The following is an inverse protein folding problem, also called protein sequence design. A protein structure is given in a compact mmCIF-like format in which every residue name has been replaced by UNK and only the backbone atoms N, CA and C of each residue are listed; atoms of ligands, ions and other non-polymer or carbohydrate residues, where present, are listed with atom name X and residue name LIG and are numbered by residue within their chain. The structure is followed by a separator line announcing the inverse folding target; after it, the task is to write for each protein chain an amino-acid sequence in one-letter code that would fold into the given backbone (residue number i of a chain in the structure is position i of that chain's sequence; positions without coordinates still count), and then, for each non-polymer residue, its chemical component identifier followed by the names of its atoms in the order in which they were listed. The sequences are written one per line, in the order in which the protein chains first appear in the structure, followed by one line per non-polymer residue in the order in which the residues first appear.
data_IF_221954305743
#
_entry.id   IF_221954305743
#
_cell.length_a   1.000
_cell.length_b   1.000
_cell.length_c   1.000
_cell.angle_alpha   90.00
_cell.angle_beta   90.00
_cell.angle_gamma   90.00
#
_symmetry.space_group_name_H-M   'P 1'
#
loop_
_entity.id
_entity.type
_entity.pdbx_description
1 polymer ?
#
# COMPACT_ATOMS: atom_id res chain seq x y z
N UNK A 1 10.27 25.80 -2.31
CA UNK A 1 8.86 25.68 -2.38
C UNK A 1 8.71 24.15 -2.25
N UNK A 2 8.69 23.46 -1.66
CA UNK A 2 9.02 21.73 -1.63
C UNK A 2 7.80 21.45 -1.52
N UNK A 3 8.23 19.89 -2.70
CA UNK A 3 7.25 19.41 -3.09
C UNK A 3 7.01 17.62 -2.92
N UNK A 4 5.58 17.36 -2.22
CA UNK A 4 5.81 16.27 -1.00
C UNK A 4 5.25 15.42 -2.11
N UNK A 5 5.65 13.95 -2.46
CA UNK A 5 4.88 13.02 -3.54
C UNK A 5 5.22 11.57 -2.95
N UNK A 6 4.13 10.82 -2.84
CA UNK A 6 3.75 9.39 -2.20
C UNK A 6 4.28 7.99 -3.50
N UNK A 7 4.98 7.36 -2.73
CA UNK A 7 5.60 6.51 -3.57
C UNK A 7 5.40 4.12 -3.44
N UNK A 8 4.78 3.82 -4.47
CA UNK A 8 5.38 2.72 -4.63
C UNK A 8 5.05 2.91 -6.76
N UNK A 9 6.25 2.83 -7.25
CA UNK A 9 5.91 1.87 -8.81
C UNK A 9 5.43 3.55 -9.00
N UNK A 10 5.80 4.75 -9.01
CA UNK A 10 5.08 5.60 -9.39
C UNK A 10 6.02 6.88 -10.41
N UNK A 11 5.74 7.39 -11.91
CA UNK A 11 6.32 8.10 -12.35
C UNK A 11 5.61 9.77 -12.17
N UNK A 12 6.63 10.53 -11.69
CA UNK A 12 6.34 11.91 -11.63
C UNK A 12 6.95 13.12 -12.59
N UNK A 13 6.58 14.12 -12.44
CA UNK A 13 7.01 15.04 -13.50
C UNK A 13 7.35 16.30 -12.38
N UNK A 14 9.00 16.52 -12.34
CA UNK A 14 9.36 17.73 -11.99
C UNK A 14 10.37 18.42 -12.79
N UNK A 15 10.44 19.91 -12.86
CA UNK A 15 10.94 21.17 -13.51
C UNK A 15 11.15 20.47 -14.57
N UNK A 16 10.70 20.18 -15.58
CA UNK A 16 10.51 19.80 -17.19
C UNK A 16 11.48 18.57 -17.11
N UNK A 17 11.24 17.30 -15.77
CA UNK A 17 12.15 16.37 -16.07
C UNK A 17 11.31 15.22 -15.39
N UNK A 18 10.79 13.76 -15.74
CA UNK A 18 9.95 12.84 -15.49
C UNK A 18 11.10 11.72 -14.79
N UNK A 19 10.46 11.54 -13.45
CA UNK A 19 11.31 10.45 -12.67
C UNK A 19 10.20 9.11 -12.34
N UNK A 20 11.14 8.41 -12.85
CA UNK A 20 10.81 7.12 -12.24
C UNK A 20 11.39 6.38 -11.05
N UNK A 21 10.48 6.29 -9.93
CA UNK A 21 10.61 5.32 -9.07
C UNK A 21 10.98 3.80 -9.16
N UNK A 22 11.94 3.20 -9.31
CA UNK A 22 11.98 1.22 -9.46
C UNK A 22 12.09 0.81 -8.18
N UNK A 23 11.23 0.19 -7.27
CA UNK A 23 11.15 -0.76 -6.35
C UNK A 23 11.20 -1.49 -6.96
N UNK A 24 12.33 -2.71 -6.59
CA UNK A 24 12.57 -4.11 -6.85
C UNK A 24 12.43 -4.92 -6.20
N UNK A 25 11.34 -5.75 -6.02
CA UNK A 25 10.50 -6.35 -5.00
C UNK A 25 11.61 -7.27 -4.32
N UNK A 26 11.75 -7.37 -3.48
CA UNK A 26 12.69 -8.15 -2.77
C UNK A 26 14.48 -7.78 -2.84
N UNK A 27 14.77 -6.77 -3.84
CA UNK A 27 16.04 -6.27 -3.48
C UNK A 27 16.27 -5.46 -2.68
N UNK A 28 17.56 -5.19 -2.06
CA UNK A 28 17.98 -3.67 -0.64
C UNK A 28 17.72 -2.67 -1.35
N UNK A 29 17.66 -2.09 -3.17
CA UNK A 29 17.79 -1.16 -3.51
C UNK A 29 16.62 -0.72 -4.45
N UNK A 30 16.35 0.48 -4.04
CA UNK A 30 15.80 1.36 -5.14
C UNK A 30 16.46 2.29 -5.99
N UNK A 31 16.07 2.06 -7.05
CA UNK A 31 16.29 2.84 -8.47
C UNK A 31 15.53 4.41 -8.37
N UNK A 32 16.05 5.28 -8.03
CA UNK A 32 15.67 6.74 -8.89
C UNK A 32 16.00 6.96 -10.00
N UNK A 33 15.51 7.14 -11.36
CA UNK A 33 15.82 7.21 -13.18
C UNK A 33 15.01 8.79 -12.87
N UNK A 34 15.88 9.94 -13.84
CA UNK A 34 15.15 10.60 -14.46
C UNK A 34 15.03 10.86 -15.82
N UNK A 35 14.07 11.13 -16.68
CA UNK A 35 14.10 11.16 -18.06
C UNK A 35 14.22 12.73 -18.21
N UNK A 36 15.15 13.51 -19.15
CA UNK A 36 14.91 14.73 -19.47
C UNK A 36 14.00 14.78 -20.77
N UNK A 37 12.68 15.76 -20.83
CA UNK A 37 12.09 15.47 -21.77
C UNK A 37 12.92 15.91 -23.24
N UNK A 38 13.58 16.62 -22.94
CA UNK A 38 14.30 16.54 -24.30
C UNK A 38 15.05 15.37 -25.11
N UNK A 39 15.11 14.61 -24.69
CA UNK A 39 16.32 13.26 -25.14
C UNK A 39 15.65 11.47 -24.93
N UNK A 40 15.02 11.73 -24.24
CA UNK A 40 14.06 10.90 -24.29
C UNK A 40 14.70 9.18 -24.03
N UNK A 41 16.18 9.61 -22.94
CA UNK A 41 16.85 8.68 -21.90
C UNK A 41 16.75 8.51 -20.83
N UNK A 42 16.35 7.56 -20.47
CA UNK A 42 16.28 7.40 -18.72
C UNK A 42 18.08 7.40 -18.27
N UNK A 43 18.27 8.65 -17.50
CA UNK A 43 19.18 8.12 -16.74
C UNK A 43 19.01 8.01 -15.51
N UNK A 44 20.32 6.69 -14.82
CA UNK A 44 19.56 6.80 -13.37
C UNK A 44 20.63 7.80 -12.65
N UNK A 45 19.48 8.82 -11.68
CA UNK A 45 20.07 9.92 -11.02
C UNK A 45 20.93 9.62 -8.96
N UNK A 46 19.73 8.33 -8.98
CA UNK A 46 20.45 8.00 -7.60
C UNK A 46 19.99 6.72 -7.47
N UNK A 47 20.95 5.92 -6.63
CA UNK A 47 20.72 4.55 -6.03
C UNK A 47 20.92 4.53 -4.85
N UNK A 48 19.97 4.49 -4.37
CA UNK A 48 19.58 4.14 -2.99
C UNK A 48 19.52 2.50 -2.18
N UNK A 49 20.65 2.20 -1.86
CA UNK A 49 20.69 1.22 -0.92
C UNK A 49 19.78 1.35 0.62
N UNK A 50 18.61 0.34 0.45
CA UNK A 50 17.94 0.49 1.85
C UNK A 50 18.77 -0.25 3.28
N UNK A 51 19.97 -0.68 2.94
CA UNK A 51 20.73 -0.99 4.08
C UNK A 51 21.86 0.33 4.36
N UNK A 52 21.90 1.28 3.62
CA UNK A 52 22.49 2.57 3.80
C UNK A 52 21.63 3.51 5.16
N UNK A 53 20.35 3.38 5.39
CA UNK A 53 19.87 3.57 5.73
C UNK A 53 19.12 2.72 7.18
N UNK A 54 19.01 1.63 6.72
CA UNK A 54 18.96 0.93 8.01
C UNK A 54 19.86 0.41 9.14
N UNK A 55 21.15 0.29 8.41
CA UNK A 55 22.16 0.45 9.81
C UNK A 55 22.29 1.65 10.53
N UNK A 56 21.89 2.64 10.70
CA UNK A 56 21.55 3.21 11.57
C UNK A 56 20.81 3.38 12.40
N UNK A 57 19.54 2.79 11.93
CA UNK A 57 18.58 2.13 12.86
C UNK A 57 19.04 1.19 13.99
N UNK A 58 18.18 1.52 15.41
CA UNK A 58 17.99 0.28 15.91
C UNK A 58 17.15 -0.96 15.78
N UNK A 59 18.17 -2.38 16.19
CA UNK A 59 17.89 -3.20 15.81
C UNK A 59 16.64 -4.05 16.28
N UNK A 60 15.69 -3.32 17.09
CA UNK A 60 13.79 -3.40 16.76
C UNK A 60 13.11 -2.77 15.96
N UNK A 61 13.81 -2.15 14.66
CA UNK A 61 12.93 -1.53 13.94
C UNK A 61 12.75 -2.63 12.63
N UNK A 62 11.18 -2.66 13.00
CA UNK A 62 11.14 -4.23 11.77
C UNK A 62 10.91 -3.56 10.13
N UNK A 63 11.28 -4.52 9.41
CA UNK A 63 11.61 -4.18 7.91
C UNK A 63 10.38 -4.21 7.17
N UNK A 64 9.34 -3.52 7.75
CA UNK A 64 8.06 -2.85 6.92
C UNK A 64 8.05 -1.50 6.87
N UNK A 65 9.52 -0.68 5.76
CA UNK A 65 9.38 0.60 5.63
C UNK A 65 8.81 0.26 4.07
N UNK A 66 7.73 1.61 4.52
CA UNK A 66 6.97 1.89 3.10
C UNK A 66 7.69 3.16 3.03
N UNK A 67 8.61 3.50 1.96
CA UNK A 67 8.96 4.93 1.32
C UNK A 67 7.69 5.42 1.55
N UNK A 68 7.18 6.98 1.69
CA UNK A 68 6.29 7.43 2.12
C UNK A 68 6.49 8.09 0.89
N UNK A 69 7.10 9.51 1.09
CA UNK A 69 7.60 10.38 -0.26
C UNK A 69 8.82 10.07 -0.32
N UNK A 70 9.36 11.27 -1.54
CA UNK A 70 10.49 11.88 -2.21
C UNK A 70 10.30 12.97 -2.21
N UNK A 71 10.52 14.34 -1.31
CA UNK A 71 11.27 15.19 -1.60
C UNK A 71 12.29 16.20 -2.80
N UNK A 72 11.89 16.56 -3.85
CA UNK A 72 13.25 16.99 -4.52
C UNK A 72 13.17 18.48 -4.63
N UNK A 73 14.49 19.01 -3.84
CA UNK A 73 14.75 20.33 -3.88
C UNK A 73 15.42 20.66 -5.00
N UNK A 74 15.64 22.04 -5.04
CA UNK A 74 16.46 23.14 -6.11
C UNK A 74 17.80 22.99 -5.78
N UNK A 75 18.44 22.41 -4.36
CA UNK A 75 19.85 21.83 -4.39
C UNK A 75 19.44 20.39 -3.95
N UNK A 76 20.29 19.66 -4.85
CA UNK A 76 20.13 18.16 -4.37
C UNK A 76 20.85 17.84 -3.16
N UNK A 77 21.58 18.62 -2.44
CA UNK A 77 21.98 18.37 -1.58
C UNK A 77 20.74 18.39 -0.12
N UNK A 78 19.08 19.19 -0.34
CA UNK A 78 18.61 19.45 0.11
C UNK A 78 17.53 18.31 -0.02
N UNK A 79 17.46 17.69 -0.56
CA UNK A 79 16.40 16.50 -1.18
C UNK A 79 16.63 15.30 -0.37
N UNK A 80 15.63 14.78 0.06
CA UNK A 80 15.34 13.95 1.11
C UNK A 80 13.97 13.13 0.33
N UNK A 81 14.43 11.54 1.00
CA UNK A 81 12.62 10.88 1.43
C UNK A 81 12.46 10.84 2.65
N UNK A 82 10.86 10.93 2.83
CA UNK A 82 10.23 10.58 3.80
C UNK A 82 9.56 9.12 4.02
N UNK A 83 9.94 8.43 4.70
CA UNK A 83 9.96 7.17 4.99
C UNK A 83 9.46 7.05 6.30
N UNK A 84 8.21 5.80 6.42
CA UNK A 84 7.14 5.21 7.48
C UNK A 84 8.25 4.24 7.97
N UNK A 85 9.16 4.32 9.46
CA UNK A 85 9.40 3.17 9.76
C UNK A 85 8.55 2.48 11.05
N UNK A 86 8.10 1.43 11.63
CA UNK A 86 8.06 1.49 13.02
C UNK A 86 6.90 2.32 13.46
N UNK A 87 5.99 2.62 13.15
CA UNK A 87 5.54 4.13 13.91
C UNK A 87 5.93 5.13 13.87
N UNK A 88 6.96 5.45 13.30
CA UNK A 88 7.94 6.70 13.21
C UNK A 88 7.93 7.22 11.41
N UNK A 89 7.85 8.49 11.22
CA UNK A 89 7.97 9.15 10.17
C UNK A 89 9.15 10.16 10.05
N UNK A 90 10.41 9.36 9.33
CA UNK A 90 11.43 9.86 9.51
C UNK A 90 11.73 10.30 8.38
N UNK A 91 13.00 11.74 7.81
CA UNK A 91 13.47 12.19 6.48
C UNK A 91 14.96 11.41 6.86
N UNK A 92 14.77 11.08 5.61
CA UNK A 92 16.07 10.79 5.35
C UNK A 92 17.08 11.38 3.91
N UNK A 93 17.85 11.79 4.42
CA UNK A 93 18.54 12.98 3.36
C UNK A 93 19.24 12.21 1.82
N UNK A 94 18.83 12.52 0.73
CA UNK A 94 19.34 11.56 -0.47
C UNK A 94 20.81 11.64 -0.68
N UNK A 95 21.67 12.82 -0.30
CA UNK A 95 23.17 13.13 -0.59
C UNK A 95 23.86 12.76 0.57
N UNK A 96 23.23 13.46 1.98
CA UNK A 96 24.01 13.71 2.92
C UNK A 96 24.28 12.22 3.65
N UNK A 97 22.96 11.40 3.34
CA UNK A 97 22.41 10.14 3.97
C UNK A 97 22.45 10.02 5.68
N UNK A 98 21.78 11.03 6.06
CA UNK A 98 21.40 11.62 7.45
C UNK A 98 19.69 11.29 7.68
N UNK A 99 19.81 10.36 8.78
CA UNK A 99 18.44 10.21 8.84
C UNK A 99 18.16 11.39 10.19
N UNK A 100 16.67 11.78 10.25
CA UNK A 100 16.09 12.81 11.09
C UNK A 100 14.40 12.36 11.38
N UNK A 101 14.35 12.35 12.68
CA UNK A 101 13.23 11.87 13.18
C UNK A 101 12.10 13.12 12.90
N UNK A 102 11.10 13.56 12.49
CA UNK A 102 9.99 14.02 11.93
C UNK A 102 8.73 14.13 12.92
N UNK A 103 8.51 13.17 13.17
CA UNK A 103 7.07 12.48 14.15
C UNK A 103 7.13 11.14 14.62
N UNK A 104 6.76 10.80 15.98
CA UNK A 104 6.11 9.86 16.45
C UNK A 104 5.04 9.16 16.27
N UNK A 105 4.36 8.25 15.65
CA UNK A 105 2.67 7.95 15.48
C UNK A 105 2.58 7.27 16.68
N UNK A 106 3.39 7.00 17.91
CA UNK A 106 3.05 5.91 18.76
C UNK A 106 2.73 7.04 20.23
N UNK A 107 3.32 8.96 20.47
CA UNK A 107 3.06 9.59 21.30
C UNK A 107 1.63 9.71 21.07
N UNK A 108 1.07 9.82 20.96
CA UNK A 108 -0.19 9.82 20.76
C UNK A 108 -1.44 8.93 21.56
N UNK A 109 -1.09 7.71 21.36
CA UNK A 109 -1.91 7.35 22.91
C UNK A 109 -2.06 7.84 23.88
N UNK A 110 -3.30 8.46 24.34
CA UNK A 110 -3.39 8.59 25.63
C UNK A 110 -3.31 7.44 26.76
N UNK A 111 -2.95 7.70 27.67
CA UNK A 111 -2.34 6.73 28.83
C UNK A 111 -3.82 7.00 29.08
N UNK A 112 -5.00 6.16 28.53
CA UNK A 112 -6.40 6.15 29.34
C UNK A 112 -5.70 4.72 30.54
N UNK A 113 -5.41 5.15 31.86
CA UNK A 113 -5.36 5.07 32.80
C UNK A 113 -6.76 4.44 33.30
N UNK A 114 -7.27 3.26 32.85
CA UNK A 114 -7.98 2.16 33.70
C UNK A 114 -7.78 1.97 34.70
N UNK A 115 -7.04 2.61 36.00
CA UNK A 115 -7.52 1.71 37.16
C UNK A 115 -8.88 0.98 37.06
N UNK A 116 -9.21 0.11 37.24
CA UNK A 116 -9.91 -0.56 38.31
C UNK A 116 -10.43 -1.82 38.13
N UNK A 117 -9.40 -2.40 39.31
CA UNK A 117 -9.69 -4.25 39.46
C UNK A 117 -10.34 -4.89 39.12
N UNK A 118 -10.62 -5.75 38.47
CA UNK A 118 -11.32 -7.03 38.80
C UNK A 118 -10.45 -8.69 38.51
N UNK A 119 -10.27 -9.44 39.32
CA UNK A 119 -9.21 -10.60 39.11
C UNK A 119 -9.90 -11.92 38.21
N UNK A 120 -9.18 -12.70 37.99
CA UNK A 120 -9.25 -14.00 37.09
C UNK A 120 -9.98 -13.76 35.55
N UNK A 121 -9.13 -14.32 34.84
CA UNK A 121 -8.95 -15.20 33.39
C UNK A 121 -8.20 -15.02 32.58
N UNK A 122 -6.33 -15.56 32.88
CA UNK A 122 -5.66 -14.79 31.63
C UNK A 122 -4.83 -16.14 30.58
N UNK A 123 -6.04 -16.78 30.44
CA UNK A 123 -6.12 -17.58 29.29
C UNK A 123 -6.50 -17.44 27.98
N UNK A 124 -6.89 -16.59 27.95
CA UNK A 124 -7.99 -16.37 26.57
C UNK A 124 -7.47 -14.72 25.62
N UNK A 125 -6.57 -13.88 26.58
CA UNK A 125 -6.22 -12.60 26.05
C UNK A 125 -5.26 -13.10 24.89
N UNK A 126 -3.99 -14.16 24.95
CA UNK A 126 -3.67 -14.56 24.08
C UNK A 126 -3.89 -14.87 22.47
N UNK A 127 -5.31 -15.02 22.25
CA UNK A 127 -5.90 -15.20 21.12
C UNK A 127 -6.52 -14.46 20.61
N UNK A 128 -6.55 -13.04 21.21
CA UNK A 128 -7.12 -12.27 20.88
C UNK A 128 -6.60 -10.57 20.98
N UNK A 129 -4.91 -10.80 21.27
CA UNK A 129 -3.99 -9.60 21.38
C UNK A 129 -3.74 -10.02 19.78
N UNK A 130 -3.32 -11.24 19.00
CA UNK A 130 -3.26 -11.22 17.92
C UNK A 130 -4.39 -11.11 16.80
N UNK A 131 -5.03 -10.70 17.41
CA UNK A 131 -6.11 -9.92 16.30
C UNK A 131 -6.30 -8.49 16.13
N UNK A 132 -5.45 -7.91 17.10
CA UNK A 132 -5.42 -6.47 17.33
C UNK A 132 -4.29 -5.45 16.53
N UNK A 133 -3.32 -6.17 15.97
CA UNK A 133 -2.18 -6.61 15.89
C UNK A 133 -2.44 -5.94 14.30
N UNK A 134 -3.59 -6.57 13.66
CA UNK A 134 -3.49 -6.16 12.43
C UNK A 134 -4.27 -4.84 11.90
N UNK A 135 -4.51 -3.79 12.70
CA UNK A 135 -5.38 -2.77 11.99
C UNK A 135 -4.91 -1.78 12.17
N UNK A 136 -3.41 -1.57 10.97
CA UNK A 136 -3.40 -0.30 10.19
C UNK A 136 -3.57 -1.06 8.63
N UNK A 137 -5.29 -0.45 8.71
CA UNK A 137 -5.57 -0.16 7.30
C UNK A 137 -4.66 1.00 6.81
N UNK A 138 -3.64 0.48 5.86
CA UNK A 138 -2.98 1.30 5.05
C UNK A 138 -4.20 2.02 4.05
N UNK A 139 -4.47 3.73 4.10
CA UNK A 139 -4.94 4.23 3.31
C UNK A 139 -4.09 3.69 1.97
N UNK A 140 -5.04 2.80 1.52
CA UNK A 140 -4.62 2.09 -0.28
C UNK A 140 -5.42 3.48 -1.48
N UNK A 141 -4.84 4.62 -0.60
CA UNK A 141 -5.14 5.73 -1.94
C UNK A 141 -3.97 6.03 -3.03
N UNK A 142 -4.35 5.33 -3.68
CA UNK A 142 -3.62 5.95 -5.35
C UNK A 142 -4.66 6.89 -4.89
N UNK A 143 -3.79 8.56 -5.15
CA UNK A 143 -4.32 9.34 -5.28
C UNK A 143 -4.55 9.43 -6.86
N UNK A 144 -6.09 8.79 -7.29
CA UNK A 144 -6.48 8.43 -8.46
C UNK A 144 -6.60 9.74 -8.85
N UNK A 145 -6.01 9.75 -10.54
CA UNK A 145 -6.37 10.75 -11.33
C UNK A 145 -5.90 12.62 -11.42
N UNK A 146 -5.71 12.74 -9.98
CA UNK A 146 -5.63 14.29 -9.76
C UNK A 146 -4.49 15.30 -10.98
N UNK A 147 -3.21 14.60 -11.00
CA UNK A 147 -2.72 14.85 -12.47
C UNK A 147 -2.61 14.09 -13.58
N UNK A 148 -3.56 13.34 -14.12
CA UNK A 148 -3.28 12.46 -14.87
C UNK A 148 -4.37 13.33 -15.84
N UNK A 149 -4.96 14.63 -15.32
CA UNK A 149 -6.33 15.42 -16.29
C UNK A 149 -5.44 16.73 -16.54
N UNK A 150 -4.91 17.47 -15.58
CA UNK A 150 -4.49 18.97 -16.26
C UNK A 150 -3.33 18.65 -17.44
N UNK A 151 -2.68 17.48 -17.50
CA UNK A 151 -1.74 16.79 -18.78
C UNK A 151 -2.57 16.73 -19.59
N UNK A 152 -3.32 15.70 -20.08
CA UNK A 152 -4.23 15.37 -20.81
C UNK A 152 -4.70 16.76 -21.72
N UNK A 153 -5.11 17.62 -20.58
CA UNK A 153 -5.88 19.04 -21.26
C UNK A 153 -5.25 19.83 -21.96
N UNK A 154 -3.69 19.98 -21.45
CA UNK A 154 -2.58 20.63 -22.48
C UNK A 154 -2.28 19.92 -23.81
N UNK A 155 -2.28 18.54 -23.69
CA UNK A 155 -2.40 17.37 -24.57
C UNK A 155 -3.38 17.32 -25.86
N UNK A 156 -4.27 18.30 -25.91
CA UNK A 156 -5.10 18.39 -26.64
C UNK A 156 -5.44 19.79 -26.94
N UNK A 157 -5.30 20.63 -26.11
CA UNK A 157 -5.17 22.28 -26.84
C UNK A 157 -4.27 22.33 -27.89
N UNK A 158 -3.37 21.66 -27.89
CA UNK A 158 -2.02 21.86 -28.67
C UNK A 158 -2.32 20.81 -30.09
N UNK A 159 -2.93 19.77 -29.71
CA UNK A 159 -3.55 18.52 -30.71
C UNK A 159 -3.82 19.52 -31.68
N UNK A 160 -2.79 20.15 -32.77
CA UNK A 160 -3.21 19.84 -34.16
C UNK A 160 -2.21 18.49 -34.47
N UNK A 161 -2.38 17.55 -33.91
CA UNK A 161 -1.55 16.07 -33.59
C UNK A 161 -1.68 15.16 -32.76
N UNK A 162 -2.01 13.99 -32.60
CA UNK A 162 -2.26 12.68 -33.24
C UNK A 162 -2.16 11.34 -32.97
N UNK A 163 -1.00 11.90 -31.66
CA UNK A 163 -0.41 10.65 -30.62
C UNK A 163 -0.80 10.03 -29.52
N UNK A 164 -2.06 11.30 -29.35
CA UNK A 164 -3.03 10.80 -28.40
C UNK A 164 -3.34 9.21 -27.90
N UNK A 165 -3.61 8.77 -28.77
CA UNK A 165 -3.82 7.37 -28.88
C UNK A 165 -2.87 6.61 -28.00
N UNK A 166 -1.55 7.27 -28.34
CA UNK A 166 -0.31 6.42 -27.46
C UNK A 166 -0.07 6.91 -26.27
N UNK A 167 -0.48 7.76 -25.62
CA UNK A 167 -0.65 8.29 -24.29
C UNK A 167 -1.74 8.04 -23.39
N UNK A 168 -3.18 7.63 -24.30
CA UNK A 168 -4.03 7.27 -23.56
C UNK A 168 -3.50 5.53 -23.51
N UNK A 169 -2.81 4.80 -24.39
CA UNK A 169 -2.42 3.38 -24.77
C UNK A 169 -1.70 3.72 -23.12
N UNK A 170 -0.54 4.43 -22.90
CA UNK A 170 0.08 4.14 -21.56
C UNK A 170 -0.62 4.31 -20.20
N UNK A 171 -1.72 5.23 -20.62
CA UNK A 171 -2.46 5.71 -19.64
C UNK A 171 -3.21 4.01 -18.94
N UNK A 172 -3.96 3.48 -19.73
CA UNK A 172 -4.48 2.11 -19.64
C UNK A 172 -3.99 1.45 -18.91
N UNK A 173 -2.24 1.53 -19.37
CA UNK A 173 -1.46 0.10 -19.68
C UNK A 173 -0.68 0.36 -17.29
N UNK A 174 -0.84 1.89 -17.03
CA UNK A 174 -0.80 2.51 -15.99
C UNK A 174 -1.76 1.79 -15.17
N UNK A 175 -3.03 2.56 -15.39
CA UNK A 175 -4.40 1.71 -14.64
C UNK A 175 -4.47 0.16 -14.68
N UNK A 176 -3.65 -0.14 -15.53
CA UNK A 176 -3.77 -1.88 -15.68
C UNK A 176 -2.81 -2.62 -14.11
N UNK A 177 -2.01 -1.98 -14.42
CA UNK A 177 -0.70 -2.29 -13.05
C UNK A 177 -1.42 -1.95 -11.77
N UNK A 178 -2.00 -0.89 -11.98
CA UNK A 178 -2.22 -0.53 -10.45
C UNK A 178 -3.64 -1.73 -10.13
N UNK A 179 -4.49 -1.62 -11.06
CA UNK A 179 -5.17 -2.73 -10.84
C UNK A 179 -5.11 -3.97 -10.26
N UNK A 180 -3.82 -4.60 -11.33
CA UNK A 180 -3.31 -5.49 -10.54
C UNK A 180 -2.35 -5.77 -9.49
N UNK A 181 -2.23 -4.60 -9.15
CA UNK A 181 -1.63 -4.42 -7.38
C UNK A 181 -2.22 -4.88 -6.70
N UNK A 182 -3.57 -3.79 -6.67
CA UNK A 182 -4.75 -3.74 -6.15
C UNK A 182 -5.36 -5.49 -6.07
N UNK A 183 -5.51 -6.42 -6.73
CA UNK A 183 -5.92 -7.21 -7.25
C UNK A 183 -4.86 -8.43 -6.04
N UNK A 184 -3.91 -8.28 -6.74
CA UNK A 184 -2.94 -8.87 -5.41
C UNK A 184 -2.88 -8.74 -4.06
N UNK A 185 -3.29 -7.49 -3.26
CA UNK A 185 -3.78 -7.08 -2.24
C UNK A 185 -5.24 -8.03 -1.83
N UNK A 186 -5.97 -7.60 -2.64
CA UNK A 186 -7.44 -8.50 -2.14
C UNK A 186 -7.22 -10.02 -2.33
N UNK A 187 -6.50 -10.34 -3.26
CA UNK A 187 -5.99 -12.19 -3.51
C UNK A 187 -5.92 -12.70 -1.74
N UNK A 188 -4.75 -11.99 -1.37
CA UNK A 188 -3.83 -12.30 0.01
C UNK A 188 -4.70 -12.05 1.31
N UNK A 189 -5.90 -10.85 1.28
CA UNK A 189 -6.83 -10.40 2.36
C UNK A 189 -8.37 -11.76 2.06
N UNK A 190 -8.29 -12.61 1.07
CA UNK A 190 -9.56 -13.29 0.68
C UNK A 190 -8.80 -14.57 1.41
N UNK A 191 -7.53 -14.54 1.09
CA UNK A 191 -6.60 -16.12 1.74
C UNK A 191 -6.65 -16.12 3.50
N UNK A 192 -6.38 -14.59 3.98
CA UNK A 192 -6.61 -14.48 5.62
C UNK A 192 -7.45 -14.76 5.52
N UNK A 193 -8.68 -14.45 4.96
CA UNK A 193 -10.09 -14.65 5.90
C UNK A 193 -10.52 -16.19 5.41
N UNK A 194 -10.15 -17.19 4.19
CA UNK A 194 -10.19 -18.44 4.31
C UNK A 194 -9.79 -18.97 5.65
N UNK A 195 -8.20 -18.40 5.89
CA UNK A 195 -7.70 -19.09 6.94
C UNK A 195 -8.79 -19.13 8.57
N UNK A 196 -9.01 -17.89 8.59
CA UNK A 196 -9.49 -17.17 9.62
C UNK A 196 -10.98 -18.12 9.68
N UNK A 197 -11.85 -18.20 8.96
CA UNK A 197 -13.42 -19.11 8.50
C UNK A 197 -12.92 -20.42 9.29
N UNK A 198 -12.13 -21.05 7.97
CA UNK A 198 -11.98 -22.50 8.76
C UNK A 198 -11.26 -22.71 9.84
N UNK A 199 -10.41 -21.76 10.68
CA UNK A 199 -10.36 -22.15 12.25
C UNK A 199 -11.60 -21.46 13.11
N UNK A 200 -12.26 -20.41 12.57
CA UNK A 200 -13.92 -20.86 13.48
C UNK A 200 -14.94 -21.87 13.19
N UNK A 201 -14.56 -22.79 11.73
CA UNK A 201 -15.31 -23.51 11.65
C UNK A 201 -15.54 -24.45 12.41
N UNK A 202 -13.74 -25.02 12.74
CA UNK A 202 -13.50 -25.42 14.05
C UNK A 202 -13.64 -25.51 15.37
N UNK A 203 -13.13 -24.51 15.46
CA UNK A 203 -14.17 -23.64 17.01
C UNK A 203 -15.58 -24.31 17.20
N UNK A 204 -16.31 -23.73 16.22
CA UNK A 204 -17.82 -24.40 16.24
C UNK A 204 -18.13 -25.50 16.24
N UNK A 205 -17.27 -26.41 15.46
CA UNK A 205 -17.66 -27.85 15.82
C UNK A 205 -17.25 -28.93 17.20
N UNK A 206 -16.37 -28.40 17.77
CA UNK A 206 -15.30 -28.30 18.89
C UNK A 206 -16.79 -28.07 20.28
N UNK A 207 -17.37 -26.83 20.00
CA UNK A 207 -18.05 -26.10 20.77
C UNK A 207 -19.18 -26.80 20.62
N UNK A 208 -19.92 -26.92 19.75
CA UNK A 208 -21.36 -28.50 19.30
C UNK A 208 -21.07 -29.44 19.93
N UNK A 209 -20.09 -30.14 19.74
CA UNK A 209 -19.97 -31.60 20.45
C UNK A 209 -19.92 -31.28 21.76
N UNK A 210 -19.27 -30.70 22.60
CA UNK A 210 -19.57 -30.38 23.95
C UNK A 210 -21.37 -30.56 24.85
N UNK A 211 -22.14 -29.72 23.57
CA UNK A 211 -23.68 -29.77 23.82
C UNK A 211 -24.01 -29.04 25.03
N UNK A 212 -24.83 -29.00 25.95
CA UNK A 212 -25.08 -28.71 27.17
C UNK A 212 -24.58 -28.80 28.01
N UNK A 213 -23.45 -29.72 28.06
CA UNK A 213 -22.81 -30.10 29.52
C UNK A 213 -21.84 -29.15 29.68
N UNK A 214 -21.14 -27.99 29.34
CA UNK A 214 -20.56 -27.29 29.57
C UNK A 214 -20.32 -25.80 29.08
N UNK A 215 -21.92 -25.22 29.39
CA UNK A 215 -22.37 -24.11 28.53
C UNK A 215 -21.79 -22.94 28.30
N UNK A 216 -21.51 -21.93 27.62
CA UNK A 216 -21.59 -20.53 26.97
C UNK A 216 -22.54 -21.06 25.57
N UNK A 217 -23.20 -20.94 25.80
CA UNK A 217 -24.26 -20.70 24.20
C UNK A 217 -23.97 -19.68 23.73
N UNK A 218 -24.11 -18.35 24.64
CA UNK A 218 -24.24 -17.29 23.82
C UNK A 218 -22.57 -16.88 23.40
N UNK A 219 -21.70 -17.88 24.06
CA UNK A 219 -20.23 -17.68 22.99
C UNK A 219 -20.39 -18.41 21.70
N UNK A 220 -21.05 -19.68 21.59
CA UNK A 220 -21.04 -20.27 20.35
C UNK A 220 -21.93 -19.93 19.87
N UNK A 221 -22.88 -18.89 20.15
CA UNK A 221 -23.81 -18.17 19.07
C UNK A 221 -22.66 -16.83 18.63
N UNK A 222 -22.15 -16.24 19.31
CA UNK A 222 -21.45 -15.20 19.05
C UNK A 222 -20.43 -15.65 18.17
N UNK A 223 -19.94 -16.67 18.11
CA UNK A 223 -18.93 -17.00 17.20
C UNK A 223 -19.59 -17.81 15.92
N UNK A 224 -20.47 -17.88 16.28
CA UNK A 224 -21.39 -18.11 14.66
C UNK A 224 -21.74 -16.75 13.82
N UNK A 225 -22.09 -16.14 14.18
CA UNK A 225 -22.52 -14.78 14.32
C UNK A 225 -21.06 -13.88 13.24
N UNK A 226 -19.91 -14.45 14.07
CA UNK A 226 -18.38 -13.96 13.85
C UNK A 226 -18.33 -14.16 12.39
N UNK A 227 -18.23 -16.17 12.57
CA UNK A 227 -18.25 -16.29 11.14
C UNK A 227 -18.95 -16.08 9.83
N UNK A 228 -20.23 -16.25 10.35
CA UNK A 228 -21.18 -15.75 9.35
C UNK A 228 -20.82 -14.09 8.67
N UNK A 229 -20.49 -13.19 9.65
CA UNK A 229 -19.84 -12.25 9.12
C UNK A 229 -18.42 -11.94 8.80
N UNK A 230 -17.40 -12.70 8.98
CA UNK A 230 -16.12 -13.01 8.14
C UNK A 230 -16.76 -13.65 6.73
N UNK A 231 -17.44 -14.48 6.72
CA UNK A 231 -18.15 -15.17 5.14
C UNK A 231 -18.38 -14.26 4.15
N UNK A 232 -19.78 -12.92 5.17
CA UNK A 232 -19.94 -12.06 4.11
C UNK A 232 -18.83 -11.04 3.48
N UNK A 233 -17.64 -10.69 4.30
CA UNK A 233 -16.74 -9.87 3.76
C UNK A 233 -15.78 -10.55 2.33
N UNK A 234 -15.40 -11.90 2.71
CA UNK A 234 -14.80 -12.98 2.06
C UNK A 234 -15.91 -12.97 0.44
N UNK A 235 -17.45 -12.65 0.39
CA UNK A 235 -18.28 -12.57 -0.49
C UNK A 235 -17.93 -11.12 -1.51
N UNK A 236 -18.22 -10.41 -0.27
CA UNK A 236 -17.55 -9.40 -0.74
C UNK A 236 -16.37 -8.77 -1.63
N UNK A 237 -15.81 -9.44 -1.26
CA UNK A 237 -14.14 -9.10 -1.53
C UNK A 237 -13.76 -10.36 -2.98
N UNK A 238 -14.87 -11.24 -2.83
CA UNK A 238 -14.91 -12.43 -4.02
C UNK A 238 -15.25 -11.14 -5.63
N UNK A 239 -16.42 -10.47 -5.04
CA UNK A 239 -17.28 -9.77 -5.85
C UNK A 239 -16.49 -8.43 -6.40
N UNK A 240 -15.89 -8.16 -5.49
CA UNK A 240 -14.36 -6.46 -5.93
C UNK A 240 -13.48 -7.26 -6.86
N UNK A 241 -13.05 -8.51 -6.57
CA UNK A 241 -12.04 -8.84 -7.32
C UNK A 241 -12.48 -9.60 -8.63
N UNK A 242 -13.46 -10.03 -8.81
CA UNK A 242 -14.36 -10.00 -10.03
C UNK A 242 -14.58 -8.56 -10.97
N UNK A 243 -15.42 -7.79 -10.34
CA UNK A 243 -15.28 -6.28 -10.64
C UNK A 243 -13.58 -5.74 -11.47
N UNK A 244 -12.97 -6.02 -10.54
CA UNK A 244 -11.48 -5.57 -11.18
C UNK A 244 -10.72 -6.13 -12.00
N UNK A 245 -10.82 -7.65 -11.99
CA UNK A 245 -10.64 -8.66 -13.30
C UNK A 245 -11.45 -8.44 -14.70
N UNK A 246 -12.62 -7.63 -14.62
CA UNK A 246 -13.52 -7.80 -15.42
C UNK A 246 -13.06 -6.14 -16.14
N UNK A 247 -12.57 -5.09 -15.21
CA UNK A 247 -12.01 -3.34 -15.90
C UNK A 247 -10.67 -3.69 -16.07
N UNK A 248 -10.05 -5.06 -15.65
CA UNK A 248 -8.15 -5.21 -16.30
C UNK A 248 -9.01 -5.50 -17.77
N UNK A 249 -9.27 -6.45 -17.78
CA UNK A 249 -9.59 -7.11 -19.23
C UNK A 249 -10.00 -5.90 -20.60
N UNK A 250 -11.29 -5.31 -20.00
CA UNK A 250 -11.46 -4.28 -20.81
C UNK A 250 -10.30 -3.03 -21.35
N UNK A 251 -9.93 -2.77 -20.09
CA UNK A 251 -8.59 -1.80 -20.26
C UNK A 251 -7.22 -2.17 -21.59
N UNK A 252 -7.39 -3.67 -21.29
CA UNK A 252 -6.27 -4.68 -21.92
C UNK A 252 -6.93 -4.81 -23.80
N UNK A 253 -8.04 -4.76 -23.31
CA UNK A 253 -8.65 -4.62 -24.76
C UNK A 253 -8.93 -3.21 -25.20
N UNK A 254 -8.59 -1.87 -24.65
CA UNK A 254 -8.70 -0.44 -24.98
C UNK A 254 -7.14 -0.38 -25.57
N UNK A 255 -6.36 -0.80 -24.97
CA UNK A 255 -4.71 -1.13 -25.32
C UNK A 255 -4.48 -1.70 -26.47
N UNK A 256 -4.50 -2.65 -26.79
CA UNK A 256 -4.87 -3.52 -27.93
C UNK A 256 -5.34 -2.85 -28.95
N UNK A 257 -6.43 -2.45 -28.74
CA UNK A 257 -7.32 -1.10 -30.00
C UNK A 257 -6.43 0.11 -30.39
N UNK A 258 -5.88 0.87 -29.34
CA UNK A 258 -5.12 1.82 -29.47
C UNK A 258 -3.83 1.49 -30.03
N UNK A 259 -3.29 0.06 -30.07
CA UNK A 259 -1.88 -0.14 -30.99
C UNK A 259 -1.94 -1.07 -32.54
N UNK A 260 -3.55 -0.89 -32.81
CA UNK A 260 -3.37 -1.17 -33.97
C UNK A 260 -3.28 0.26 -35.37
N UNK A 261 -3.42 1.45 -34.76
CA UNK A 261 -3.39 2.57 -35.30
C UNK A 261 -1.87 3.07 -35.10
N UNK A 262 -0.94 2.47 -35.30
CA UNK A 262 0.64 2.55 -35.31
C UNK A 262 0.88 2.08 -37.04
#
# INVERSE_FOLDING_TARGET
MSHLLHLQGKLFEWHGSLFLFLDDFGSREFTICEMTIRCSVWMVRCRVHIDDFMTPLPESWSIRSNVWSIVLEEREQDSFLVIKLSGKVVQYNLISKTLREIYDCRSNQVDDNHDDNDDADDDVDEILQQFQAEHNVYEFIPSFSMATFEVFDKLMEITGSTELHKRMRFWFVQEIAEEEGLLKFLHDRCDDLRRKSASLRVLICRMEALGERGVAVDSLESLKQTHARETAKLAALTDAIAESLAGIHEKEHHVAKLGLND
#
